data_IF_947027989712
#
_entry.id   IF_947027989712
#
_cell.length_a   1.000
_cell.length_b   1.000
_cell.length_c   1.000
_cell.angle_alpha   90.00
_cell.angle_beta   90.00
_cell.angle_gamma   90.00
#
_symmetry.space_group_name_H-M   'P 1'
#
loop_
_entity.id
_entity.type
_entity.pdbx_description
1 polymer ?
#
# COMPACT_ATOMS: atom_id res chain seq x y z
N UNK A 1 22.45 11.65 -1.14
CA UNK A 1 20.80 11.83 -1.81
C UNK A 1 20.36 13.01 -1.71
N UNK A 2 19.97 13.29 -3.47
CA UNK A 2 19.22 14.30 -2.86
C UNK A 2 18.05 14.80 -2.34
N UNK A 3 17.48 15.30 -1.38
CA UNK A 3 15.83 15.15 -0.87
C UNK A 3 15.30 16.50 -1.38
N UNK A 4 13.63 15.78 -1.76
CA UNK A 4 12.79 16.91 -2.09
C UNK A 4 11.83 16.78 -1.25
N UNK A 5 11.32 17.89 -0.90
CA UNK A 5 10.38 18.07 0.52
C UNK A 5 9.08 18.34 -0.16
N UNK A 6 7.82 17.27 -0.29
CA UNK A 6 6.44 17.74 -0.95
C UNK A 6 5.27 17.66 -0.04
N UNK A 7 5.28 19.38 0.11
CA UNK A 7 3.87 19.17 1.70
C UNK A 7 2.92 18.86 1.15
N UNK A 8 2.55 17.54 2.07
CA UNK A 8 1.00 17.37 1.63
C UNK A 8 0.49 17.78 2.85
N UNK A 9 -0.94 18.81 2.92
CA UNK A 9 -1.56 19.69 3.58
C UNK A 9 -2.80 19.12 3.90
N UNK A 10 -2.10 17.29 4.38
CA UNK A 10 -3.38 17.15 5.80
C UNK A 10 -3.19 17.66 7.01
N UNK A 11 -4.60 18.08 7.54
CA UNK A 11 -4.52 18.56 9.14
C UNK A 11 -3.92 17.32 10.31
N UNK A 12 -4.14 16.55 10.04
CA UNK A 12 -4.11 14.87 10.43
C UNK A 12 -2.89 14.23 10.37
N UNK A 13 -2.69 12.90 10.97
CA UNK A 13 -1.56 11.97 10.53
C UNK A 13 -1.88 11.33 9.05
N UNK A 14 -1.06 11.12 8.29
CA UNK A 14 -1.45 10.46 6.83
C UNK A 14 -1.28 9.05 7.20
N UNK A 15 -2.58 8.20 6.82
CA UNK A 15 -2.04 7.02 7.17
C UNK A 15 -1.91 6.42 5.67
N UNK A 16 -1.57 6.45 4.86
CA UNK A 16 -1.45 5.55 3.55
C UNK A 16 -0.80 6.76 2.64
N UNK A 17 0.44 6.64 1.79
CA UNK A 17 0.60 7.52 0.09
C UNK A 17 0.79 6.02 -0.85
N UNK A 18 0.60 6.52 -1.83
CA UNK A 18 0.78 5.45 -3.30
C UNK A 18 1.49 6.63 -4.01
N UNK A 19 2.42 6.07 -4.67
CA UNK A 19 2.77 6.41 -5.74
C UNK A 19 1.61 6.11 -7.14
N UNK A 20 1.46 7.01 -8.18
CA UNK A 20 0.74 6.23 -9.19
C UNK A 20 2.24 5.54 -10.13
N UNK A 21 2.88 5.97 -10.39
CA UNK A 21 4.41 5.24 -10.83
C UNK A 21 5.44 6.01 -10.72
N UNK A 22 6.63 5.39 -10.07
CA UNK A 22 7.99 5.89 -9.16
C UNK A 22 8.41 7.05 -10.18
N UNK A 23 8.41 7.23 -11.68
CA UNK A 23 8.80 8.50 -12.27
C UNK A 23 7.74 9.64 -11.78
N UNK A 24 6.55 9.20 -11.35
CA UNK A 24 5.21 10.08 -11.86
C UNK A 24 6.13 11.35 -10.49
N UNK A 25 5.27 12.35 -11.20
CA UNK A 25 4.67 13.20 -10.80
C UNK A 25 3.82 13.43 -9.13
N UNK A 26 2.94 12.57 -9.43
CA UNK A 26 1.34 11.97 -9.25
C UNK A 26 1.60 11.26 -7.89
N UNK A 27 0.71 11.50 -6.86
CA UNK A 27 0.65 10.39 -5.86
C UNK A 27 -0.52 10.83 -5.03
N UNK A 28 -1.17 9.77 -4.45
CA UNK A 28 -2.15 9.58 -3.53
C UNK A 28 -1.88 9.61 -2.10
N UNK A 29 -1.99 9.97 -1.38
CA UNK A 29 -2.38 10.11 0.13
C UNK A 29 -3.64 10.16 1.02
N UNK A 30 -3.68 9.63 2.02
CA UNK A 30 -4.61 8.95 2.60
C UNK A 30 -4.57 9.27 4.50
N UNK A 31 -5.51 9.53 4.68
CA UNK A 31 -5.58 10.08 6.38
C UNK A 31 -7.12 10.21 6.84
N UNK A 32 -7.37 10.96 8.00
CA UNK A 32 -8.36 11.00 8.81
C UNK A 32 -9.66 11.64 8.28
N UNK A 33 -9.23 13.04 7.39
CA UNK A 33 -10.67 12.89 7.05
C UNK A 33 -10.39 13.48 5.41
N UNK A 34 -9.83 12.66 4.93
CA UNK A 34 -10.06 12.63 3.32
C UNK A 34 -8.80 11.77 2.96
N UNK A 35 -8.83 11.62 1.23
CA UNK A 35 -8.35 11.03 0.35
C UNK A 35 -7.82 11.85 -0.81
N UNK A 36 -6.50 12.12 -1.00
CA UNK A 36 -6.14 13.37 -1.99
C UNK A 36 -4.91 12.75 -2.75
N UNK A 37 -5.41 13.36 -4.02
CA UNK A 37 -4.50 13.01 -5.48
C UNK A 37 -3.50 14.36 -5.46
N UNK A 38 -2.27 14.55 -5.91
CA UNK A 38 -1.15 15.38 -5.28
C UNK A 38 -0.67 15.29 -6.83
N UNK A 39 -0.19 16.34 -7.39
CA UNK A 39 0.74 16.38 -8.26
C UNK A 39 2.18 17.12 -7.62
N UNK A 40 3.59 16.82 -7.55
CA UNK A 40 4.58 17.19 -7.07
C UNK A 40 5.13 18.58 -7.16
N UNK A 41 4.63 18.51 -8.60
CA UNK A 41 5.35 20.45 -9.12
C UNK A 41 3.57 21.09 -8.97
N UNK A 42 2.80 20.87 -8.71
CA UNK A 42 1.84 21.70 -8.04
C UNK A 42 1.63 22.00 -6.14
N UNK A 43 1.44 22.85 -5.63
CA UNK A 43 1.19 23.51 -4.18
C UNK A 43 -0.03 22.84 -3.98
N UNK A 44 -0.85 22.47 -4.58
CA UNK A 44 -2.40 22.33 -4.41
C UNK A 44 -2.67 20.88 -4.52
N UNK A 45 -3.81 20.11 -3.73
CA UNK A 45 -4.28 19.30 -4.29
C UNK A 45 -5.05 19.45 -5.99
N UNK A 46 -4.72 18.05 -6.60
CA UNK A 46 -5.60 18.12 -7.83
C UNK A 46 -7.07 17.82 -7.07
N UNK A 47 -6.86 16.57 -6.72
CA UNK A 47 -8.44 15.82 -6.13
C UNK A 47 -8.73 15.47 -4.01
N UNK A 48 -9.69 16.61 -4.02
CA UNK A 48 -9.83 15.75 -2.38
C UNK A 48 -11.33 15.22 -2.18
N UNK A 49 -11.57 14.07 -1.35
CA UNK A 49 -12.36 12.76 -1.21
C UNK A 49 -12.21 12.93 0.17
N UNK A 50 -14.06 13.23 0.59
CA UNK A 50 -14.32 13.40 2.27
C UNK A 50 -15.57 12.25 2.02
N UNK A 51 -15.55 11.82 2.73
CA UNK A 51 -16.68 10.86 3.09
C UNK A 51 -16.71 11.09 5.06
N UNK A 52 -17.92 11.61 5.22
CA UNK A 52 -18.27 12.18 7.08
C UNK A 52 -18.29 10.97 7.44
N UNK A 53 -17.33 11.53 9.00
CA UNK A 53 -17.53 10.06 10.18
C UNK A 53 -16.42 8.78 9.48
N UNK A 54 -15.88 9.02 8.68
CA UNK A 54 -15.07 7.83 8.28
C UNK A 54 -13.42 8.23 7.88
N UNK A 55 -12.59 7.09 8.47
CA UNK A 55 -11.37 7.85 8.54
C UNK A 55 -10.67 6.76 7.14
N UNK A 56 -9.92 7.13 6.52
CA UNK A 56 -8.84 6.12 5.10
C UNK A 56 -7.52 5.91 6.58
N UNK A 57 -7.34 4.44 6.08
CA UNK A 57 -7.01 3.65 6.86
C UNK A 57 -5.48 3.32 5.65
N UNK A 58 -5.95 2.82 4.61
CA UNK A 58 -5.45 2.65 3.47
C UNK A 58 -5.14 3.14 2.03
N UNK A 59 -4.45 3.12 0.86
CA UNK A 59 -4.95 4.17 -0.24
C UNK A 59 -3.96 3.16 -1.30
N UNK A 60 -4.48 2.94 -2.75
CA UNK A 60 -3.66 2.38 -3.68
C UNK A 60 -4.19 2.87 -5.00
N UNK A 61 -3.94 2.71 -6.31
CA UNK A 61 -4.05 2.76 -7.97
C UNK A 61 -4.60 1.57 -8.09
N UNK A 62 -5.29 1.49 -9.27
CA UNK A 62 -5.43 0.61 -9.90
C UNK A 62 -4.87 0.63 -10.90
N UNK A 63 -3.86 -0.78 -11.93
CA UNK A 63 -3.00 -0.71 -12.51
C UNK A 63 -3.36 0.42 -13.77
N UNK A 64 -3.83 1.11 -14.28
CA UNK A 64 -3.83 1.76 -15.26
C UNK A 64 -4.22 3.15 -14.50
N UNK A 65 -4.47 3.56 -12.93
CA UNK A 65 -4.50 4.66 -12.72
C UNK A 65 -5.43 5.69 -12.54
N UNK A 66 -6.35 5.03 -13.69
CA UNK A 66 -7.60 5.97 -13.30
C UNK A 66 -8.77 5.64 -12.37
N UNK A 67 -8.18 4.96 -11.32
CA UNK A 67 -8.87 4.49 -10.30
C UNK A 67 -7.84 4.56 -8.94
N UNK A 68 -8.34 5.39 -7.70
CA UNK A 68 -7.85 5.02 -6.33
C UNK A 68 -9.07 4.46 -5.81
N UNK A 69 -8.25 3.55 -5.25
CA UNK A 69 -8.69 2.37 -4.14
C UNK A 69 -8.49 2.52 -2.73
N UNK A 70 -9.34 2.76 -1.64
CA UNK A 70 -9.07 3.28 -0.34
C UNK A 70 -9.88 1.90 0.79
N UNK A 71 -9.13 1.75 1.88
CA UNK A 71 -10.11 1.13 2.92
C UNK A 71 -9.88 2.01 4.13
N UNK A 72 -11.34 1.44 4.45
CA UNK A 72 -11.61 2.61 5.84
C UNK A 72 -11.66 1.74 7.27
N UNK A 73 -12.20 2.65 7.67
CA UNK A 73 -12.54 2.46 9.29
C UNK A 73 -13.96 1.80 9.37
N UNK A 74 -14.35 1.87 8.97
CA UNK A 74 -15.89 1.44 9.20
C UNK A 74 -16.28 -0.51 8.44
N UNK A 75 -15.10 -0.66 8.03
CA UNK A 75 -14.95 -1.50 6.97
C UNK A 75 -15.35 -2.03 5.65
N UNK A 76 -15.21 -0.38 4.86
CA UNK A 76 -15.59 -1.06 3.57
C UNK A 76 -14.52 -0.09 3.11
N UNK A 77 -14.49 -0.65 1.63
CA UNK A 77 -13.57 0.08 0.23
C UNK A 77 -13.95 0.97 -0.68
N UNK A 78 -13.55 1.80 -0.73
CA UNK A 78 -14.02 2.87 -1.82
C UNK A 78 -13.28 2.60 -3.14
N UNK A 79 -13.61 3.02 -4.14
CA UNK A 79 -12.89 3.30 -5.24
C UNK A 79 -13.48 4.56 -5.69
N UNK A 80 -12.65 5.05 -6.74
CA UNK A 80 -12.92 6.52 -6.88
C UNK A 80 -12.17 7.19 -8.18
N UNK A 81 -12.73 8.10 -9.13
CA UNK A 81 -11.93 8.49 -10.30
C UNK A 81 -10.76 8.89 -9.64
N UNK A 82 -9.72 8.62 -9.77
CA UNK A 82 -8.69 9.04 -9.87
C UNK A 82 -8.69 10.79 -10.14
N UNK A 83 -9.09 11.37 -11.58
CA UNK A 83 -9.13 12.82 -11.83
C UNK A 83 -10.05 13.59 -11.37
N UNK A 84 -11.85 12.56 -11.49
CA UNK A 84 -12.79 13.20 -10.95
C UNK A 84 -12.96 12.90 -9.46
N UNK A 85 -12.72 12.53 -8.37
CA UNK A 85 -12.76 12.40 -7.43
C UNK A 85 -14.53 11.85 -7.72
N UNK A 86 -15.26 11.20 -8.37
CA UNK A 86 -16.52 10.36 -8.14
C UNK A 86 -16.12 9.42 -7.88
N UNK A 87 -17.23 8.98 -6.90
CA UNK A 87 -17.50 7.42 -6.50
C UNK A 87 -17.75 6.27 -7.10
N UNK A 88 -17.20 5.70 -7.48
CA UNK A 88 -17.78 4.12 -8.60
C UNK A 88 -18.09 3.25 -7.76
N UNK A 89 -17.48 2.57 -6.64
CA UNK A 89 -18.15 1.79 -5.83
C UNK A 89 -17.43 1.94 -4.45
N UNK A 90 -18.67 1.14 -3.15
CA UNK A 90 -18.08 1.20 -2.29
C UNK A 90 -18.54 -0.33 -1.81
N UNK A 91 -17.40 -1.64 -1.61
CA UNK A 91 -17.41 -2.55 -1.39
C UNK A 91 -17.44 -3.07 -0.23
N UNK A 92 -17.95 -3.94 0.32
CA UNK A 92 -17.85 -4.63 1.75
C UNK A 92 -19.12 -4.34 2.71
N UNK A 93 -19.09 -5.57 3.71
CA UNK A 93 -19.48 -5.34 5.09
C UNK A 93 -18.39 -6.15 5.93
N UNK A 94 -17.24 -5.79 5.73
CA UNK A 94 -16.54 -6.74 6.90
C UNK A 94 -16.84 -6.51 8.01
N UNK A 95 -17.08 -5.58 8.91
CA UNK A 95 -17.42 -5.09 10.42
C UNK A 95 -15.80 -5.07 10.75
N UNK A 96 -14.95 -4.99 9.80
CA UNK A 96 -13.79 -4.85 10.65
C UNK A 96 -12.68 -3.62 10.05
N UNK A 97 -11.72 -3.01 10.25
CA UNK A 97 -11.18 -2.22 9.58
C UNK A 97 -10.24 -2.29 8.25
N UNK A 98 -10.28 -1.94 7.87
CA UNK A 98 -9.58 -2.31 6.59
C UNK A 98 -7.98 -1.88 6.44
N UNK A 99 -6.80 -2.10 7.02
CA UNK A 99 -5.69 -1.69 7.27
C UNK A 99 -5.00 -1.91 6.14
N UNK A 100 -4.98 -2.18 5.19
CA UNK A 100 -4.36 -2.34 3.92
C UNK A 100 -5.12 -2.79 2.71
N UNK A 101 -4.66 -2.59 1.24
CA UNK A 101 -5.41 -2.79 -0.17
C UNK A 101 -4.56 -3.24 -1.13
N UNK A 102 -4.67 -4.15 -1.70
CA UNK A 102 -3.93 -4.27 -3.48
C UNK A 102 -4.31 -4.40 -4.47
N UNK A 103 -3.99 -4.14 -5.72
CA UNK A 103 -5.03 -4.59 -6.43
C UNK A 103 -4.09 -5.48 -7.60
N UNK A 104 -5.23 -6.42 -8.02
CA UNK A 104 -4.24 -7.03 -9.10
C UNK A 104 -3.63 -6.26 -10.41
N UNK A 105 -2.69 -6.64 -11.08
CA UNK A 105 -2.14 -6.26 -12.15
C UNK A 105 -3.16 -6.58 -13.76
N UNK A 106 -3.96 -7.79 -13.71
CA UNK A 106 -4.06 -8.36 -15.15
C UNK A 106 -5.23 -8.38 -14.98
N UNK A 107 -5.79 -8.88 -13.55
CA UNK A 107 -7.13 -9.03 -13.15
C UNK A 107 -8.08 -8.27 -12.42
N UNK A 108 -9.28 -7.88 -12.89
CA UNK A 108 -10.50 -6.78 -11.77
C UNK A 108 -10.67 -7.63 -10.43
N UNK A 109 -9.47 -7.29 -9.82
CA UNK A 109 -9.80 -8.45 -8.61
C UNK A 109 -8.64 -7.63 -7.71
N UNK A 110 -9.07 -7.53 -6.32
CA UNK A 110 -8.33 -6.83 -5.55
C UNK A 110 -8.37 -7.49 -4.18
N UNK A 111 -7.54 -7.85 -3.27
CA UNK A 111 -7.06 -7.88 -2.07
C UNK A 111 -7.34 -6.96 -0.94
N UNK A 112 -7.70 -7.23 0.21
CA UNK A 112 -7.93 -6.26 1.04
C UNK A 112 -7.02 -7.13 2.58
N UNK A 113 -6.59 -6.02 3.17
CA UNK A 113 -6.03 -6.78 4.63
C UNK A 113 -6.57 -6.00 5.88
N UNK A 114 -7.67 -7.00 6.90
CA UNK A 114 -8.12 -6.02 8.22
C UNK A 114 -7.18 -6.38 9.38
N UNK A 115 -7.96 -5.37 10.23
CA UNK A 115 -7.34 -5.30 11.68
C UNK A 115 -7.48 -6.51 12.10
N UNK A 116 -7.87 -7.46 12.19
CA UNK A 116 -8.21 -9.42 12.78
C UNK A 116 -6.74 -9.93 12.24
N UNK A 117 -6.43 -9.25 11.27
CA UNK A 117 -4.79 -10.70 10.52
C UNK A 117 -6.07 -11.28 9.54
N UNK A 118 -7.02 -11.08 9.03
CA UNK A 118 -7.51 -11.62 7.52
C UNK A 118 -7.66 -11.00 6.34
N UNK A 119 -7.01 -11.49 5.31
CA UNK A 119 -7.12 -11.00 3.93
C UNK A 119 -8.66 -11.95 3.05
N UNK A 120 -9.43 -10.06 2.53
CA UNK A 120 -10.14 -10.54 1.53
C UNK A 120 -10.22 -10.79 0.08
N UNK A 121 -10.33 -11.44 -0.46
CA UNK A 121 -10.44 -11.63 -1.95
C UNK A 121 -11.62 -11.15 -2.46
N UNK A 122 -11.54 -10.49 -3.59
CA UNK A 122 -12.65 -9.21 -4.16
C UNK A 122 -12.41 -9.11 -5.60
N UNK A 123 -13.84 -9.94 -5.77
CA UNK A 123 -13.81 -9.84 -7.74
C UNK A 123 -14.28 -8.53 -7.65
N UNK A 124 -13.96 -7.86 -8.91
CA UNK A 124 -15.05 -6.58 -9.28
C UNK A 124 -15.20 -6.87 -10.98
N UNK A 125 -16.23 -6.87 -10.86
CA UNK A 125 -16.94 -6.71 -12.25
C UNK A 125 -17.93 -5.04 -12.40
N UNK A 126 -17.78 -4.83 -13.17
CA UNK A 126 -18.56 -3.76 -13.97
C UNK A 126 -19.49 -3.26 -12.70
N UNK A 127 -20.42 -3.83 -12.70
CA UNK A 127 -21.71 -4.10 -11.75
C UNK A 127 -22.00 -5.07 -10.35
N UNK A 128 -21.02 -5.69 -10.18
CA UNK A 128 -21.25 -6.70 -9.19
C UNK A 128 -19.37 -6.91 -8.29
N UNK A 129 -19.76 -6.66 -6.98
CA UNK A 129 -18.41 -6.98 -6.13
C UNK A 129 -18.99 -8.06 -5.82
N UNK A 130 -17.88 -9.19 -5.08
CA UNK A 130 -17.96 -10.44 -4.95
C UNK A 130 -16.99 -10.55 -4.00
N UNK A 131 -17.20 -10.77 -2.60
CA UNK A 131 -16.16 -12.17 -2.06
C UNK A 131 -15.68 -13.33 -2.67
N UNK A 132 -14.80 -13.17 -3.10
CA UNK A 132 -14.33 -14.72 -3.46
C UNK A 132 -13.52 -15.75 -2.20
N UNK A 133 -12.50 -15.05 -1.61
CA UNK A 133 -12.59 -15.82 -0.29
C UNK A 133 -11.75 -15.01 0.58
N UNK A 134 -12.00 -15.42 1.72
CA UNK A 134 -11.46 -15.07 3.10
C UNK A 134 -10.38 -15.98 3.68
N UNK A 135 -9.43 -15.42 3.98
CA UNK A 135 -7.96 -16.52 4.91
C UNK A 135 -7.65 -15.80 5.78
N UNK A 136 -7.46 -16.69 6.95
CA UNK A 136 -7.27 -16.21 8.01
C UNK A 136 -5.23 -16.36 8.08
N UNK A 137 -4.79 -15.20 8.13
CA UNK A 137 -3.29 -15.30 7.83
C UNK A 137 -2.56 -14.60 8.88
N UNK A 138 -3.18 -13.56 9.66
CA UNK A 138 -2.44 -13.48 11.07
C UNK A 138 -3.15 -13.02 12.00
N UNK A 139 -2.56 -12.57 13.31
CA UNK A 139 -3.47 -12.84 14.66
C UNK A 139 -3.57 -11.69 14.69
N UNK A 140 -2.81 -10.71 14.31
CA UNK A 140 -2.60 -8.89 14.63
C UNK A 140 -2.96 -8.41 12.66
N UNK A 141 -3.59 -6.78 13.16
CA UNK A 141 -3.46 -6.10 11.68
C UNK A 141 -1.94 -6.57 11.01
N UNK A 142 -3.12 -6.20 9.35
CA UNK A 142 -1.92 -6.66 8.24
C UNK A 142 -1.59 -5.34 8.10
N UNK A 143 -0.32 -4.91 8.81
CA UNK A 143 0.33 -3.80 8.01
C UNK A 143 0.61 -3.43 6.29
N UNK A 144 1.05 -4.61 5.71
CA UNK A 144 1.22 -4.05 4.37
C UNK A 144 0.45 -5.36 3.81
N UNK A 145 0.60 -4.84 2.42
CA UNK A 145 -0.04 -5.89 1.21
C UNK A 145 0.61 -5.86 -0.01
N UNK A 146 0.96 -6.65 -0.80
CA UNK A 146 1.17 -6.45 -2.33
C UNK A 146 0.94 -7.75 -3.04
N UNK A 147 -0.10 -7.98 -3.65
CA UNK A 147 0.12 -8.88 -4.81
C UNK A 147 1.15 -8.49 -5.59
N UNK A 148 1.51 -10.01 -6.19
CA UNK A 148 2.92 -9.87 -6.95
C UNK A 148 2.35 -9.40 -8.58
N UNK A 149 3.38 -9.58 -9.54
CA UNK A 149 3.00 -8.90 -10.86
C UNK A 149 2.43 -9.59 -11.79
N UNK A 150 2.51 -11.17 -11.75
CA UNK A 150 1.97 -12.73 -12.45
C UNK A 150 0.38 -12.47 -11.88
N UNK A 151 0.12 -11.88 -10.55
CA UNK A 151 -1.73 -11.86 -10.08
C UNK A 151 -2.11 -13.91 -9.56
N UNK A 152 -0.70 -13.93 -8.96
CA UNK A 152 -0.51 -15.52 -8.92
C UNK A 152 -0.21 -14.93 -6.92
N UNK A 153 0.20 -14.39 -6.15
CA UNK A 153 0.29 -14.54 -5.02
C UNK A 153 0.76 -13.14 -4.57
N UNK A 154 -0.18 -13.13 -2.89
CA UNK A 154 0.30 -12.00 -2.16
C UNK A 154 1.60 -11.92 -0.89
N UNK A 155 1.86 -11.31 -0.47
CA UNK A 155 2.96 -11.04 0.57
C UNK A 155 2.19 -9.86 1.10
N UNK A 156 1.86 -10.56 2.87
CA UNK A 156 1.21 -9.88 3.68
C UNK A 156 2.21 -9.51 4.97
N UNK A 157 2.18 -8.14 5.31
CA UNK A 157 3.11 -8.14 6.98
C UNK A 157 2.10 -8.02 8.71
N UNK A 158 2.60 -8.06 9.24
CA UNK A 158 2.00 -7.36 10.52
C UNK A 158 2.97 -6.78 11.35
N UNK A 159 2.32 -6.10 12.50
CA UNK A 159 3.01 -4.95 13.13
C UNK A 159 4.40 -5.79 13.99
N UNK A 160 4.64 -6.79 13.80
CA UNK A 160 5.50 -7.60 14.59
C UNK A 160 6.72 -8.19 13.59
N UNK A 161 6.43 -7.50 12.39
CA UNK A 161 7.60 -8.29 11.40
C UNK A 161 7.43 -8.95 11.01
N UNK A 162 5.96 -10.05 10.69
CA UNK A 162 5.93 -10.83 10.42
C UNK A 162 5.45 -10.76 9.00
N UNK A 163 6.06 -11.18 8.12
CA UNK A 163 5.50 -11.50 6.25
C UNK A 163 5.42 -13.39 5.96
N UNK A 164 4.26 -13.21 5.68
CA UNK A 164 4.18 -14.41 4.67
C UNK A 164 3.41 -14.53 3.34
N UNK A 165 3.86 -14.99 2.58
CA UNK A 165 3.73 -15.24 1.20
C UNK A 165 2.13 -16.45 1.14
N UNK A 166 1.36 -15.90 0.49
CA UNK A 166 0.21 -16.74 -0.30
C UNK A 166 0.04 -17.23 -1.45
N UNK A 167 -0.49 -17.89 -2.12
CA UNK A 167 -1.57 -18.32 -3.46
C UNK A 167 -2.46 -17.75 -3.48
N UNK A 168 -2.89 -16.91 -4.39
CA UNK A 168 -4.32 -16.39 -4.79
C UNK A 168 -5.37 -17.35 -5.24
N UNK A 169 -4.44 -18.20 -5.91
CA UNK A 169 -5.10 -19.16 -7.08
C UNK A 169 -5.74 -20.28 -6.23
N UNK A 170 -5.48 -20.89 -5.03
CA UNK A 170 -5.89 -22.14 -4.17
C UNK A 170 -6.00 -21.30 -2.98
N UNK A 171 -5.87 -20.51 -2.36
CA UNK A 171 -5.80 -19.56 -1.17
C UNK A 171 -5.28 -20.23 -0.22
N UNK A 172 -3.94 -20.95 -0.29
CA UNK A 172 -3.07 -21.60 0.62
C UNK A 172 -2.00 -20.46 1.12
N UNK A 173 -1.26 -21.00 2.64
CA UNK A 173 0.00 -20.39 2.54
C UNK A 173 1.06 -21.17 1.80
N UNK A 174 2.01 -20.50 1.30
CA UNK A 174 2.76 -20.90 0.39
C UNK A 174 4.19 -21.35 1.23
N UNK A 175 5.58 -20.43 1.99
CA UNK A 175 5.76 -20.78 3.03
C UNK A 175 6.91 -20.10 3.49
N UNK A 176 7.19 -18.92 2.94
CA UNK A 176 7.81 -17.74 3.24
C UNK A 176 7.78 -16.99 4.30
N UNK A 177 8.47 -17.29 5.70
CA UNK A 177 8.08 -16.29 7.06
C UNK A 177 9.62 -15.93 6.91
N UNK A 178 9.22 -14.50 6.80
CA UNK A 178 10.61 -13.82 7.24
C UNK A 178 10.05 -12.96 8.57
N UNK A 179 11.43 -13.14 9.49
CA UNK A 179 10.70 -12.50 10.67
C UNK A 179 12.13 -11.20 10.97
N UNK A 180 11.36 -9.59 10.87
CA UNK A 180 12.30 -8.39 10.88
C UNK A 180 11.31 -8.26 11.64
N UNK A 181 12.06 -6.92 12.31
CA UNK A 181 11.67 -6.11 12.98
C UNK A 181 10.51 -5.25 12.55
N UNK A 182 8.92 -5.14 13.22
CA UNK A 182 8.36 -4.02 12.39
C UNK A 182 8.01 -3.78 11.27
N UNK A 183 7.24 -4.29 10.24
CA UNK A 183 7.29 -3.61 9.19
C UNK A 183 6.14 -3.12 8.75
N UNK A 184 5.94 -1.97 7.85
CA UNK A 184 5.09 -1.06 8.01
C UNK A 184 4.62 -1.20 6.40
N UNK A 185 6.17 -1.36 5.60
CA UNK A 185 5.98 -1.23 3.95
C UNK A 185 6.29 -2.84 3.34
N UNK A 186 5.46 -3.10 1.85
CA UNK A 186 5.95 -3.94 1.42
C UNK A 186 6.00 -3.02 -0.17
N UNK A 187 7.16 -3.47 -0.96
CA UNK A 187 6.97 -3.17 -2.58
C UNK A 187 7.65 -3.92 -3.19
N UNK A 188 7.19 -4.39 -4.19
CA UNK A 188 8.47 -5.34 -5.12
C UNK A 188 8.73 -4.66 -6.72
N UNK A 189 10.06 -4.49 -6.63
CA UNK A 189 10.81 -4.30 -7.58
C UNK A 189 10.66 -5.00 -8.89
N UNK A 190 10.05 -3.91 -9.92
CA UNK A 190 9.77 -4.21 -11.26
C UNK A 190 10.79 -5.16 -11.94
N UNK A 191 10.19 -6.46 -12.38
CA UNK A 191 10.82 -7.60 -13.05
C UNK A 191 12.42 -8.23 -13.06
N UNK A 192 12.36 -7.52 -11.49
CA UNK A 192 13.10 -8.25 -10.36
C UNK A 192 12.93 -9.33 -9.39
N UNK A 193 13.23 -10.34 -9.01
CA UNK A 193 12.78 -11.20 -8.30
C UNK A 193 13.06 -11.24 -7.10
N UNK A 194 12.75 -9.66 -6.45
CA UNK A 194 13.46 -8.99 -5.43
C UNK A 194 12.06 -8.47 -5.17
N UNK A 195 12.01 -7.80 -3.35
CA UNK A 195 11.38 -7.03 -2.85
C UNK A 195 12.06 -6.53 -1.52
N UNK A 196 11.55 -5.36 -1.62
CA UNK A 196 11.65 -4.61 -0.29
C UNK A 196 10.99 -4.70 0.47
N UNK A 197 11.24 -4.76 1.50
CA UNK A 197 10.77 -3.92 3.16
C UNK A 197 11.24 -3.36 3.90
N UNK A 198 10.20 -1.95 4.11
CA UNK A 198 10.69 -0.98 5.35
C UNK A 198 9.76 -1.28 7.12
N UNK A 199 10.37 -0.68 7.90
CA UNK A 199 9.68 -0.91 8.85
C UNK A 199 9.51 0.35 9.50
N UNK A 200 9.48 0.45 11.14
CA UNK A 200 9.69 1.59 11.82
C UNK A 200 11.49 1.74 11.96
N UNK A 201 12.22 0.42 11.91
CA UNK A 201 13.79 0.37 12.12
C UNK A 201 14.02 1.56 11.00
N UNK A 202 14.93 2.08 10.72
CA UNK A 202 15.94 3.11 10.00
C UNK A 202 16.01 2.37 8.60
N UNK A 203 15.73 1.09 8.48
CA UNK A 203 16.64 0.17 7.32
C UNK A 203 15.31 0.01 5.93
N UNK A 204 15.61 0.06 5.21
CA UNK A 204 15.10 -0.76 3.82
C UNK A 204 15.67 -1.59 4.29
N UNK A 205 15.63 -3.13 3.72
CA UNK A 205 15.88 -4.21 3.68
C UNK A 205 15.38 -5.04 2.55
N UNK A 206 16.69 -5.30 1.26
CA UNK A 206 15.75 -6.18 0.20
C UNK A 206 16.14 -7.91 0.38
N UNK A 207 15.27 -8.48 -0.10
CA UNK A 207 15.07 -10.06 -0.23
C UNK A 207 14.75 -10.42 -1.28
N UNK A 208 15.05 -12.07 -1.57
CA UNK A 208 15.08 -12.62 -2.72
C UNK A 208 13.51 -13.29 -2.88
N UNK A 209 12.45 -12.48 -3.20
CA UNK A 209 11.01 -13.30 -3.56
C UNK A 209 11.16 -14.94 -3.80
N UNK A 210 12.05 -15.66 -4.48
CA UNK A 210 12.15 -16.81 -4.41
C UNK A 210 12.29 -17.57 -3.12
N UNK A 211 13.36 -17.23 -2.35
CA UNK A 211 14.60 -17.73 -1.69
C UNK A 211 13.92 -17.48 -0.47
N UNK A 212 13.50 -16.03 -0.40
CA UNK A 212 13.37 -15.46 1.30
C UNK A 212 14.31 -15.03 1.65
N UNK A 213 15.53 -15.00 1.34
CA UNK A 213 17.12 -14.85 1.84
C UNK A 213 17.11 -13.11 1.73
N UNK A 214 17.84 -12.63 2.90
CA UNK A 214 17.59 -11.02 2.98
C UNK A 214 19.13 -11.47 2.58
N UNK A 215 19.09 -9.66 0.99
CA UNK A 215 19.76 -9.88 0.07
C UNK A 215 20.64 -8.49 0.64
N UNK A 216 20.34 -7.20 1.03
CA UNK A 216 20.82 -6.51 1.28
C UNK A 216 20.32 -5.39 2.43
N UNK A 217 20.94 -4.73 3.18
CA UNK A 217 20.11 -3.87 4.07
C UNK A 217 20.52 -2.34 4.23
N UNK A 218 19.99 -1.13 3.97
CA UNK A 218 20.04 0.07 3.87
C UNK A 218 19.87 0.97 4.92
N UNK A 219 20.38 1.50 5.56
CA UNK A 219 20.24 2.46 6.56
C UNK A 219 20.22 3.87 6.07
N UNK A 220 18.34 4.41 6.41
CA UNK A 220 17.70 5.65 5.51
C UNK A 220 18.59 6.83 6.75
N UNK A 221 18.50 8.28 6.45
CA UNK A 221 18.58 9.18 7.62
C UNK A 221 17.16 8.90 8.62
N UNK A 222 16.35 8.79 8.37
CA UNK A 222 14.89 9.39 9.40
C UNK A 222 14.19 8.33 9.80
N UNK A 223 13.88 8.22 11.02
CA UNK A 223 13.23 7.11 12.09
C UNK A 223 12.07 6.70 11.48
N UNK A 224 10.98 7.43 10.51
CA UNK A 224 9.42 7.03 10.78
C UNK A 224 9.44 7.35 8.77
N UNK A 225 9.16 5.99 8.20
CA UNK A 225 9.06 5.58 7.11
C UNK A 225 8.01 4.37 7.01
N UNK A 226 6.77 5.16 6.11
CA UNK A 226 5.57 4.64 5.85
C UNK A 226 5.03 4.07 4.34
N UNK A 227 5.69 4.68 3.63
CA UNK A 227 5.95 4.35 2.58
C UNK A 227 7.09 4.22 1.36
N UNK A 228 7.33 3.27 0.38
CA UNK A 228 8.08 3.00 -0.46
C UNK A 228 7.69 2.69 -2.00
N UNK A 229 8.30 3.35 -2.69
CA UNK A 229 7.72 3.25 -4.42
C UNK A 229 9.23 2.61 -4.89
N UNK A 230 8.96 1.54 -5.15
CA UNK A 230 9.87 0.85 -6.19
C UNK A 230 10.06 0.98 -7.83
N UNK A 231 11.15 1.67 -8.33
CA UNK A 231 11.36 0.94 -9.67
C UNK A 231 13.02 0.51 -10.27
N UNK A 232 12.66 -0.14 -11.75
CA UNK A 232 13.80 -0.65 -12.15
C UNK A 232 14.77 -0.23 -12.35
N UNK A 233 14.77 1.51 -12.10
CA UNK A 233 16.13 2.72 -12.15
C UNK A 233 16.29 3.80 -10.70
N UNK A 234 15.34 3.76 -10.13
CA UNK A 234 15.14 4.49 -9.02
C UNK A 234 14.12 3.98 -8.18
N UNK A 235 14.63 4.24 -6.76
CA UNK A 235 13.96 3.67 -4.78
C UNK A 235 13.65 4.99 -4.34
N UNK A 236 12.22 5.47 -4.91
CA UNK A 236 11.69 6.52 -3.82
C UNK A 236 11.49 6.09 -2.45
N UNK A 237 12.22 6.34 -1.77
CA UNK A 237 11.45 6.51 -0.38
C UNK A 237 10.95 7.72 0.20
N UNK A 238 9.60 7.43 0.32
CA UNK A 238 8.58 8.36 1.39
C UNK A 238 8.74 8.08 2.99
N UNK A 239 9.47 8.74 3.77
CA UNK A 239 9.22 9.22 5.30
C UNK A 239 8.17 10.33 5.17
N UNK A 240 6.98 9.80 5.39
CA UNK A 240 5.78 10.90 6.40
C UNK A 240 6.25 10.59 7.38
N UNK A 241 6.65 11.76 7.84
CA UNK A 241 6.40 11.90 9.26
C UNK A 241 5.56 12.14 10.10
N UNK A 242 4.80 12.03 11.36
CA UNK A 242 4.01 12.22 12.21
C UNK A 242 3.57 14.11 11.54
N UNK A 243 4.62 14.67 11.69
CA UNK A 243 4.04 15.91 11.25
C UNK A 243 3.61 15.81 9.99
N UNK A 244 2.55 15.80 9.16
CA UNK A 244 1.92 16.76 7.96
C UNK A 244 2.54 16.66 6.80
N UNK A 245 3.73 16.14 6.39
CA UNK A 245 4.41 16.52 5.17
C UNK A 245 5.29 15.29 4.55
N UNK A 246 5.03 14.75 3.66
CA UNK A 246 5.87 13.96 2.71
C UNK A 246 7.24 14.07 2.46
N UNK A 247 8.23 13.75 2.98
CA UNK A 247 9.81 14.16 2.21
C UNK A 247 10.24 12.96 1.62
N UNK A 248 10.98 13.12 0.18
CA UNK A 248 11.26 12.13 -0.99
C UNK A 248 12.50 12.38 -0.66
N UNK A 249 13.24 11.02 -0.90
CA UNK A 249 14.74 10.95 -0.84
C UNK A 249 14.60 9.82 -1.85
N UNK A 250 15.74 10.37 -2.89
CA UNK A 250 15.85 9.73 -3.60
C UNK A 250 17.20 9.31 -3.85
N UNK A 251 17.27 7.81 -4.00
CA UNK A 251 18.70 6.93 -3.74
C UNK A 251 18.83 6.68 -5.46
N UNK A 252 20.00 6.58 -6.13
CA UNK A 252 20.58 6.14 -7.39
C UNK A 252 21.37 4.81 -6.97
N UNK A 253 20.89 3.91 -7.34
CA UNK A 253 21.92 2.47 -7.41
C UNK A 253 21.95 2.12 -8.57
#
# INVERSE_FOLDING_TARGET
MDAEIVRSRHFNSVRGIQFAQSTSVIFTTCGYDDVRLWHHRCDNDLVKIQIPNVTFLCVCFNPSRTVMISGWSDGKIGSFGSESGIIYHVIGDVYKKVSSVSTFLNSSAIVSGVSEGQLCLWKLNRDSQQLAATMKVHNMPVTALRVTHDDLECMSSRSEGQMLTWSLTHNIRLKQLIKTTNIQVIDYLPYSSQFIACGSDRFAIFFDAFRGNQLCKIELSDRELFDIAATTSRIKFVPVAAEQYAKFLYSKF
#
